data_IF_161872539035
#
_entry.id   IF_161872539035
#
_cell.length_a   1.000
_cell.length_b   1.000
_cell.length_c   1.000
_cell.angle_alpha   90.00
_cell.angle_beta   90.00
_cell.angle_gamma   90.00
#
_symmetry.space_group_name_H-M   'P 1'
#
loop_
_entity.id
_entity.type
_entity.pdbx_description
1 polymer ?
#
# COMPACT_ATOMS: atom_id res chain seq x y z
N UNK A 1 13.39 -8.27 -0.60
CA UNK A 1 13.38 -6.99 -0.25
C UNK A 1 11.74 -5.96 0.43
N UNK A 2 11.57 -5.13 0.61
CA UNK A 2 10.13 -4.76 1.57
C UNK A 2 8.91 -5.42 0.29
N UNK A 3 9.13 -4.57 -0.39
CA UNK A 3 7.74 -4.76 -1.83
C UNK A 3 7.70 -6.64 -1.78
N UNK A 4 7.95 -7.49 -1.50
CA UNK A 4 8.30 -8.42 -1.72
C UNK A 4 8.09 -9.44 -0.25
N UNK A 5 8.25 -8.59 0.61
CA UNK A 5 7.68 -8.99 2.24
C UNK A 5 6.67 -8.69 2.77
N UNK A 6 7.17 -7.23 3.70
CA UNK A 6 5.86 -6.90 5.03
C UNK A 6 4.98 -6.25 4.09
N UNK A 7 5.83 -5.14 2.74
CA UNK A 7 4.84 -4.66 1.63
C UNK A 7 3.92 -5.01 0.54
N UNK A 8 4.27 -6.83 0.61
CA UNK A 8 3.91 -7.35 -0.63
C UNK A 8 2.29 -6.78 -0.35
N UNK A 9 2.37 -6.69 -2.07
CA UNK A 9 0.64 -6.16 -2.56
C UNK A 9 0.29 -5.09 -2.16
N UNK A 10 1.23 -4.18 -1.39
CA UNK A 10 1.10 -2.79 -1.12
C UNK A 10 2.14 -2.00 -1.80
N UNK A 11 3.24 -2.39 -1.82
CA UNK A 11 4.60 -1.35 -2.49
C UNK A 11 4.90 -2.23 -3.32
N UNK A 12 5.53 -1.58 -4.90
CA UNK A 12 6.03 -2.16 -5.80
C UNK A 12 7.03 -1.39 -6.17
N UNK A 13 8.03 -2.47 -6.47
CA UNK A 13 9.65 -1.94 -7.22
C UNK A 13 10.00 -2.46 -8.86
N UNK A 14 10.43 -1.51 -9.69
CA UNK A 14 10.67 -1.66 -10.80
C UNK A 14 11.75 -0.88 -11.45
N UNK A 15 12.99 -1.72 -12.04
CA UNK A 15 13.64 -0.95 -13.03
C UNK A 15 12.85 -0.61 -14.58
N UNK A 16 12.13 -1.14 -14.75
CA UNK A 16 11.58 -0.84 -15.93
C UNK A 16 11.32 0.92 -15.92
N UNK A 17 11.88 1.21 -17.36
CA UNK A 17 11.82 3.04 -17.65
C UNK A 17 10.01 3.33 -17.85
N UNK A 18 9.38 3.71 -16.95
CA UNK A 18 8.03 3.73 -16.53
C UNK A 18 7.64 5.16 -17.12
N UNK A 19 6.43 5.05 -17.99
CA UNK A 19 6.01 6.53 -18.14
C UNK A 19 4.65 6.34 -16.87
N UNK A 20 3.52 7.56 -17.47
CA UNK A 20 2.31 7.90 -16.11
C UNK A 20 1.17 7.02 -16.70
N UNK A 21 1.11 6.72 -18.15
CA UNK A 21 -0.04 5.57 -18.67
C UNK A 21 -0.03 4.54 -18.36
N UNK A 22 1.96 3.95 -18.06
CA UNK A 22 1.77 2.41 -17.94
C UNK A 22 1.21 2.05 -16.00
N UNK A 23 1.13 3.03 -15.19
CA UNK A 23 0.33 3.14 -14.01
C UNK A 23 -1.30 2.89 -14.18
N UNK A 24 -1.28 3.19 -14.93
CA UNK A 24 -3.31 3.55 -15.22
C UNK A 24 -3.40 1.72 -14.56
N UNK A 25 -4.38 1.76 -13.42
CA UNK A 25 -5.04 0.63 -13.10
C UNK A 25 -3.78 -0.49 -12.27
N UNK A 26 -2.95 0.55 -12.10
CA UNK A 26 -2.04 -0.56 -11.03
C UNK A 26 -2.51 -0.40 -9.30
N UNK A 27 -2.74 -1.37 -8.86
CA UNK A 27 -3.19 -1.77 -7.52
C UNK A 27 -2.58 -1.54 -6.51
N UNK A 28 -1.45 -0.81 -6.37
CA UNK A 28 -0.40 -0.54 -5.64
C UNK A 28 -0.63 0.85 -4.97
N UNK A 29 0.00 0.94 -3.56
CA UNK A 29 0.02 2.49 -3.52
C UNK A 29 0.98 2.99 -3.68
N UNK A 30 2.33 2.80 -3.98
CA UNK A 30 3.58 3.22 -4.29
C UNK A 30 4.26 2.07 -5.27
N UNK A 31 4.99 2.57 -6.37
CA UNK A 31 5.71 1.70 -7.46
C UNK A 31 7.25 2.92 -7.41
N UNK A 32 8.16 2.17 -6.59
CA UNK A 32 9.45 2.27 -5.73
C UNK A 32 10.11 2.22 -7.89
N UNK A 33 10.39 3.66 -8.32
CA UNK A 33 11.33 3.99 -9.95
C UNK A 33 12.97 3.81 -8.99
N UNK A 34 13.20 2.71 -9.48
CA UNK A 34 14.65 2.63 -9.84
C UNK A 34 15.57 3.08 -10.26
N UNK A 35 15.56 3.61 -11.64
CA UNK A 35 16.39 4.30 -12.49
C UNK A 35 16.14 6.01 -11.93
N UNK A 36 15.32 6.84 -11.47
CA UNK A 36 15.24 7.75 -10.58
C UNK A 36 16.02 7.98 -9.56
N UNK A 37 15.34 6.59 -8.43
CA UNK A 37 16.09 6.95 -7.09
C UNK A 37 17.45 6.34 -7.00
N UNK A 38 18.09 7.45 -6.07
CA UNK A 38 19.51 7.59 -5.90
C UNK A 38 19.84 8.17 -4.87
N UNK A 39 21.05 7.97 -4.53
CA UNK A 39 21.53 8.59 -3.13
C UNK A 39 22.22 9.64 -3.72
N UNK A 40 22.67 11.40 -2.77
CA UNK A 40 22.47 12.29 -3.41
C UNK A 40 23.45 13.30 -2.06
N UNK A 41 24.40 13.89 -3.17
CA UNK A 41 25.13 15.08 -2.26
C UNK A 41 26.44 13.93 -1.38
N UNK A 42 27.78 14.80 -1.55
CA UNK A 42 28.65 14.96 -1.56
C UNK A 42 29.54 13.53 -0.81
N UNK A 43 28.57 13.58 0.84
CA UNK A 43 28.59 12.98 1.77
C UNK A 43 27.82 11.08 1.70
N UNK A 44 26.81 11.21 0.89
CA UNK A 44 26.41 9.74 0.03
C UNK A 44 25.24 9.45 1.72
N UNK A 45 25.15 10.62 2.07
CA UNK A 45 23.80 10.40 3.65
C UNK A 45 22.68 10.95 3.19
N UNK A 46 22.35 11.26 2.47
CA UNK A 46 21.42 11.83 1.62
C UNK A 46 20.33 11.00 0.33
N UNK A 47 19.22 11.18 0.23
CA UNK A 47 18.66 9.49 -0.51
C UNK A 47 17.47 10.25 -1.60
N UNK A 48 17.33 10.27 -2.87
CA UNK A 48 15.95 10.65 -3.65
C UNK A 48 15.55 9.76 -3.96
N UNK A 49 14.02 9.37 -3.20
CA UNK A 49 13.10 8.61 -3.61
C UNK A 49 12.40 9.18 -4.95
N UNK A 50 11.49 8.31 -5.67
CA UNK A 50 10.93 8.64 -6.87
C UNK A 50 9.66 7.74 -6.71
N UNK A 51 8.80 7.79 -6.76
CA UNK A 51 7.50 6.75 -6.14
C UNK A 51 6.66 7.53 -7.32
N UNK A 52 6.18 6.15 -8.09
CA UNK A 52 4.45 6.47 -9.08
C UNK A 52 2.91 5.85 -8.23
N UNK A 53 2.43 6.27 -8.10
CA UNK A 53 1.18 5.70 -7.89
C UNK A 53 -0.20 6.05 -8.64
N UNK A 54 -1.49 5.54 -9.16
CA UNK A 54 -2.35 5.63 -9.28
C UNK A 54 -3.30 6.25 -8.26
N UNK A 55 -3.20 7.74 -8.72
CA UNK A 55 -4.02 8.39 -7.58
C UNK A 55 -5.40 8.37 -7.20
N UNK A 56 -6.22 7.39 -8.39
CA UNK A 56 -8.23 6.70 -8.20
C UNK A 56 -7.60 5.63 -8.09
N UNK A 57 -7.33 4.46 -9.05
CA UNK A 57 -7.01 2.92 -8.64
C UNK A 57 -6.58 2.38 -7.37
N UNK A 58 -4.91 3.19 -7.22
CA UNK A 58 -4.76 2.25 -5.95
C UNK A 58 -5.27 3.14 -4.69
N UNK A 59 -5.83 4.67 -4.90
CA UNK A 59 -6.41 4.85 -3.11
C UNK A 59 -7.81 3.90 -3.17
N UNK A 60 -8.41 4.07 -3.96
CA UNK A 60 -9.59 3.21 -4.12
C UNK A 60 -9.40 1.80 -3.83
N UNK A 61 -8.46 1.56 -4.31
CA UNK A 61 -8.01 -0.33 -3.44
C UNK A 61 -7.54 -0.27 -2.09
N UNK A 62 -6.56 0.15 -1.71
CA UNK A 62 -6.67 1.00 -0.13
C UNK A 62 -7.91 1.51 0.52
N UNK A 63 -9.02 1.89 0.32
CA UNK A 63 -10.60 2.15 1.02
C UNK A 63 -11.16 0.60 1.53
N UNK A 64 -10.97 -0.41 0.11
CA UNK A 64 -11.36 -1.24 -0.20
C UNK A 64 -11.01 -2.34 1.20
N UNK A 65 -9.73 -2.21 1.01
CA UNK A 65 -8.73 -3.09 2.25
C UNK A 65 -8.66 -2.38 3.09
N UNK A 66 -8.74 -0.84 3.68
CA UNK A 66 -9.53 -0.25 5.27
C UNK A 66 -10.73 -1.20 5.44
N UNK A 67 -11.14 -1.09 4.43
CA UNK A 67 -13.16 -1.47 4.63
C UNK A 67 -13.43 -2.50 5.44
N UNK A 68 -12.46 -3.55 4.47
CA UNK A 68 -12.35 -5.38 5.03
C UNK A 68 -11.63 -5.23 6.28
N UNK A 69 -10.80 -4.34 6.73
CA UNK A 69 -9.95 -4.37 8.18
C UNK A 69 -10.48 -3.69 9.07
N UNK A 70 -11.95 -3.23 8.55
CA UNK A 70 -12.86 -2.74 9.79
C UNK A 70 -13.66 -3.72 10.29
N UNK A 71 -14.34 -4.83 8.79
CA UNK A 71 -15.16 -5.90 9.31
C UNK A 71 -14.59 -6.56 9.64
N UNK A 72 -13.33 -6.93 9.65
CA UNK A 72 -12.74 -8.36 9.86
C UNK A 72 -13.33 -8.70 11.24
N UNK A 73 -13.42 -9.71 11.57
CA UNK A 73 -14.12 -10.16 13.08
C UNK A 73 -12.48 -9.95 13.67
N UNK A 74 -12.88 -8.77 15.01
CA UNK A 74 -11.75 -8.60 15.98
C UNK A 74 -11.46 -9.86 16.77
N UNK A 75 -10.46 -10.59 17.28
CA UNK A 75 -10.82 -11.89 17.61
C UNK A 75 -10.73 -11.45 19.10
N UNK A 76 -10.46 -10.04 19.60
CA UNK A 76 -10.82 -9.46 20.80
C UNK A 76 -11.66 -7.93 21.07
N UNK A 77 -12.79 -8.38 19.99
CA UNK A 77 -13.51 -7.15 20.35
C UNK A 77 -15.15 -7.62 20.46
N UNK A 78 -15.40 -7.92 21.99
CA UNK A 78 -16.58 -8.23 22.88
C UNK A 78 -18.14 -7.53 22.60
N UNK A 79 -18.50 -7.18 20.50
CA UNK A 79 -19.58 -6.75 20.67
C UNK A 79 -20.17 -7.91 20.69
N UNK A 80 -20.21 -9.22 20.00
CA UNK A 80 -20.86 -10.45 20.27
C UNK A 80 -21.55 -11.05 21.53
N UNK A 81 -20.95 -10.62 23.20
CA UNK A 81 -21.87 -10.84 23.72
C UNK A 81 -22.80 -9.70 23.38
N UNK A 82 -23.72 -8.70 23.24
CA UNK A 82 -24.54 -7.89 23.42
C UNK A 82 -25.94 -8.31 23.01
N UNK A 83 -25.93 -8.42 21.53
CA UNK A 83 -27.12 -9.50 20.83
C UNK A 83 -27.43 -10.49 21.37
N UNK A 84 -26.75 -11.49 21.88
CA UNK A 84 -27.41 -12.53 22.81
C UNK A 84 -27.82 -12.51 24.00
N UNK A 85 -28.18 -11.17 24.59
CA UNK A 85 -28.54 -11.27 25.36
C UNK A 85 -30.71 -10.93 25.14
N UNK A 86 -30.34 -10.50 23.91
CA UNK A 86 -32.13 -9.72 23.91
C UNK A 86 -33.09 -10.50 23.26
N UNK A 87 -32.56 -11.74 22.90
CA UNK A 87 -32.95 -13.02 22.39
C UNK A 87 -33.42 -14.26 23.40
N UNK A 88 -33.39 -13.72 24.60
CA UNK A 88 -33.10 -14.93 25.41
C UNK A 88 -34.30 -14.29 26.62
#
# INVERSE_FOLDING_TARGET
>A
KAAEGKLKGIMEYTEEPLVSRDIVGNSHSAIIDGLSTRVIGERGNLVKIFSWYDNEWGYSCRLVDLINFMFSPNPNTSFENEIAVTNS
#
